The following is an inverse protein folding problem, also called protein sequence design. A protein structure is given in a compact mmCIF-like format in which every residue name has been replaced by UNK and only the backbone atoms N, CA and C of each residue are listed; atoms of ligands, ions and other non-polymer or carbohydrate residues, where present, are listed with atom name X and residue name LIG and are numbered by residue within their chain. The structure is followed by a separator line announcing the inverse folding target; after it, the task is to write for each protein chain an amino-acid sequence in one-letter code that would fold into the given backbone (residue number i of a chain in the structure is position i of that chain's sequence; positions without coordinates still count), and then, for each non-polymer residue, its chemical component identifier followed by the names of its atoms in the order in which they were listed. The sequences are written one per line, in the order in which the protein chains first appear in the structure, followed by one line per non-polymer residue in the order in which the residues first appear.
data_IF_584533139186
#
_entry.id   IF_584533139186
#
_cell.length_a   1.000
_cell.length_b   1.000
_cell.length_c   1.000
_cell.angle_alpha   90.00
_cell.angle_beta   90.00
_cell.angle_gamma   90.00
#
_symmetry.space_group_name_H-M   'P 1'
#
loop_
_entity.id
_entity.type
_entity.pdbx_description
1 polymer ?
#
# COMPACT_ATOMS: atom_id res chain seq x y z
N UNK A 1 -5.78 -12.77 5.08
CA UNK A 1 -4.90 -13.80 5.12
C UNK A 1 -3.53 -12.87 5.74
N UNK A 2 -3.26 -13.14 6.56
CA UNK A 2 -1.86 -12.60 7.32
C UNK A 2 -0.80 -12.68 6.17
N UNK A 3 -0.29 -11.38 5.18
CA UNK A 3 0.84 -11.90 4.71
C UNK A 3 2.47 -11.85 5.65
N UNK A 4 2.46 -12.91 6.14
CA UNK A 4 4.23 -13.03 6.92
C UNK A 4 4.84 -11.98 5.76
N UNK A 5 5.33 -11.18 6.27
CA UNK A 5 6.43 -10.10 5.78
C UNK A 5 7.41 -11.29 6.17
N UNK A 6 7.89 -11.81 4.77
CA UNK A 6 9.14 -12.32 4.82
C UNK A 6 10.15 -11.61 5.15
N UNK A 7 11.41 -12.03 6.03
CA UNK A 7 12.28 -11.16 6.19
C UNK A 7 13.48 -11.50 5.66
N UNK A 8 13.37 -9.90 5.15
CA UNK A 8 13.90 -9.38 3.97
C UNK A 8 15.81 -10.27 3.88
N UNK A 9 16.23 -10.70 4.88
CA UNK A 9 17.64 -11.26 4.76
C UNK A 9 17.42 -12.45 4.83
N UNK A 10 16.31 -13.35 4.83
CA UNK A 10 15.74 -14.37 4.69
C UNK A 10 16.16 -14.60 2.65
N UNK A 11 15.19 -13.81 2.56
CA UNK A 11 15.44 -13.88 0.64
C UNK A 11 17.03 -13.35 -0.17
N UNK A 12 17.71 -12.49 0.62
CA UNK A 12 19.05 -12.53 0.50
C UNK A 12 19.63 -13.98 0.32
N UNK A 13 19.47 -14.08 1.67
CA UNK A 13 20.11 -15.70 1.69
C UNK A 13 20.14 -16.77 0.97
N UNK A 14 18.63 -16.45 0.71
CA UNK A 14 18.40 -17.52 -0.40
C UNK A 14 18.50 -17.15 -1.81
N UNK A 15 18.67 -15.76 -2.35
CA UNK A 15 19.06 -15.14 -3.57
C UNK A 15 21.19 -15.67 -3.44
N UNK A 16 21.42 -15.19 -2.42
CA UNK A 16 23.17 -15.83 -2.54
C UNK A 16 23.26 -17.25 -2.60
N UNK A 17 22.32 -17.99 -1.66
CA UNK A 17 22.86 -19.14 -2.38
C UNK A 17 22.01 -19.84 -3.19
N UNK A 18 21.08 -19.57 -4.53
CA UNK A 18 21.29 -19.55 -5.63
C UNK A 18 22.31 -19.12 -6.85
N UNK A 19 22.46 -18.05 -6.51
CA UNK A 19 23.22 -16.83 -7.54
C UNK A 19 24.54 -16.94 -7.42
N UNK A 20 25.17 -17.55 -6.14
CA UNK A 20 26.73 -17.51 -5.63
C UNK A 20 26.61 -19.18 -4.75
N UNK A 21 27.84 -19.05 -4.32
CA UNK A 21 28.56 -20.73 -3.54
C UNK A 21 28.33 -20.35 -2.37
N UNK A 22 27.63 -19.55 -1.49
CA UNK A 22 27.16 -19.70 -0.59
C UNK A 22 26.69 -20.23 0.33
N UNK A 23 26.57 -21.53 1.18
CA UNK A 23 27.90 -21.00 2.23
C UNK A 23 29.30 -21.53 1.89
N UNK A 24 29.63 -22.22 0.71
CA UNK A 24 30.67 -22.56 0.34
C UNK A 24 31.74 -21.99 0.04
N UNK A 25 31.69 -20.81 -0.58
CA UNK A 25 32.35 -19.74 -1.00
C UNK A 25 31.73 -18.40 -0.48
N UNK A 26 32.11 -17.40 -0.03
CA UNK A 26 31.88 -15.95 0.60
C UNK A 26 32.32 -14.99 -0.47
N UNK A 27 31.44 -14.46 -0.74
CA UNK A 27 32.10 -12.62 -1.83
C UNK A 27 32.58 -12.31 -0.41
N UNK A 28 33.33 -11.23 -1.25
CA UNK A 28 34.60 -10.06 -0.11
C UNK A 28 33.19 -9.27 0.55
N UNK A 29 33.79 -8.93 1.82
CA UNK A 29 33.10 -8.90 2.78
C UNK A 29 32.30 -7.39 2.89
N UNK A 30 33.08 -6.19 2.11
CA UNK A 30 31.98 -5.14 1.93
C UNK A 30 31.05 -5.34 0.34
N UNK A 31 30.96 -6.50 0.08
CA UNK A 31 30.15 -6.81 -0.93
C UNK A 31 28.83 -7.17 -0.22
N UNK A 32 29.60 -7.92 0.44
CA UNK A 32 28.36 -8.78 1.37
C UNK A 32 27.50 -7.83 2.82
N UNK A 33 28.03 -6.67 3.16
CA UNK A 33 27.44 -5.88 3.93
C UNK A 33 26.78 -5.00 2.53
N UNK A 34 27.07 -4.71 1.76
CA UNK A 34 26.22 -3.66 1.35
C UNK A 34 25.02 -4.60 0.46
N UNK A 35 25.15 -5.96 0.27
CA UNK A 35 23.33 -6.59 -0.34
C UNK A 35 22.97 -6.37 1.04
N UNK A 36 23.18 -7.17 1.40
CA UNK A 36 22.40 -7.11 3.43
C UNK A 36 22.15 -5.53 3.60
N UNK A 37 22.27 -4.52 3.55
CA UNK A 37 22.16 -3.16 3.91
C UNK A 37 21.01 -2.80 2.75
N UNK A 38 21.28 -2.92 1.71
CA UNK A 38 20.42 -2.37 0.54
C UNK A 38 19.58 -3.84 0.36
N UNK A 39 18.80 -4.40 1.43
CA UNK A 39 18.18 -5.57 0.79
C UNK A 39 17.09 -4.49 2.42
N UNK A 40 17.60 -4.38 3.29
CA UNK A 40 16.89 -3.56 4.56
C UNK A 40 16.65 -2.38 4.09
N UNK A 41 17.37 -1.42 2.87
CA UNK A 41 16.69 0.05 2.73
C UNK A 41 15.56 -0.25 2.00
N UNK A 42 15.78 -1.49 0.87
CA UNK A 42 14.52 -1.70 0.05
C UNK A 42 13.28 -1.85 0.69
N UNK A 43 13.59 -2.88 1.97
CA UNK A 43 12.59 -3.15 2.53
C UNK A 43 11.89 -1.97 3.70
N UNK A 44 12.56 -0.97 3.90
CA UNK A 44 11.82 0.08 4.48
C UNK A 44 11.41 0.88 3.78
N UNK A 45 12.08 1.04 2.50
CA UNK A 45 11.07 1.80 1.18
C UNK A 45 9.69 0.98 1.07
N UNK A 46 10.07 -0.04 0.95
CA UNK A 46 8.48 -0.79 0.59
C UNK A 46 7.36 -0.35 1.26
N UNK A 47 8.03 -0.41 2.58
CA UNK A 47 6.82 0.13 3.91
C UNK A 47 6.30 1.29 3.95
N UNK A 48 7.58 2.37 3.03
CA UNK A 48 7.11 3.64 3.52
C UNK A 48 5.97 3.94 2.02
N UNK A 49 6.18 3.16 1.00
CA UNK A 49 5.41 3.03 0.18
C UNK A 49 3.74 2.36 0.19
N UNK A 50 3.78 1.70 1.03
CA UNK A 50 2.72 0.93 1.89
C UNK A 50 2.00 2.08 2.76
N UNK A 51 2.67 3.00 3.43
CA UNK A 51 2.24 3.94 3.93
C UNK A 51 1.53 5.05 3.73
N UNK A 52 2.21 5.64 2.25
CA UNK A 52 1.68 6.53 1.18
C UNK A 52 0.37 5.63 0.18
N UNK A 53 0.35 4.94 0.77
CA UNK A 53 -0.20 4.35 -0.49
C UNK A 53 -1.69 5.12 -0.81
N UNK A 54 -1.80 6.32 -1.82
CA UNK A 54 -3.18 7.04 -2.04
C UNK A 54 -4.03 6.13 -2.07
N UNK A 55 -5.33 5.83 -1.36
CA UNK A 55 -6.40 4.61 -1.76
C UNK A 55 -7.03 5.44 -3.00
N UNK A 56 -7.05 4.51 -3.65
CA UNK A 56 -7.99 4.80 -4.79
C UNK A 56 -9.27 5.38 -4.77
N UNK A 57 -9.40 6.04 -5.59
CA UNK A 57 -10.90 6.23 -5.96
C UNK A 57 -11.74 5.08 -6.00
N UNK A 58 -12.71 4.85 -4.82
CA UNK A 58 -14.08 4.05 -4.89
C UNK A 58 -14.65 4.25 -5.67
N UNK A 59 -15.25 3.73 -6.24
CA UNK A 59 -16.33 4.34 -7.49
C UNK A 59 -17.87 3.58 -6.71
N UNK A 60 -17.64 2.51 -5.35
CA UNK A 60 -19.28 2.61 -4.58
C UNK A 60 -19.20 3.33 -3.98
N UNK A 61 -18.13 4.33 -3.17
CA UNK A 61 -18.06 5.35 -2.26
C UNK A 61 -18.59 6.40 -2.68
N UNK A 62 -17.60 6.66 -4.03
CA UNK A 62 -18.46 8.42 -4.47
C UNK A 62 -19.77 7.91 -5.30
N UNK A 63 -20.32 7.16 -5.95
CA UNK A 63 -21.41 7.15 -6.23
C UNK A 63 -22.95 6.76 -4.95
N UNK A 64 -22.37 5.97 -4.13
CA UNK A 64 -22.96 6.62 -2.55
C UNK A 64 -23.16 7.87 -2.31
N UNK A 65 -21.95 8.58 -2.18
CA UNK A 65 -22.20 9.91 -1.42
C UNK A 65 -22.89 11.03 -2.70
N UNK A 66 -23.05 10.57 -4.45
CA UNK A 66 -23.56 11.83 -4.94
C UNK A 66 -25.25 11.11 -4.72
N UNK A 67 -25.25 10.12 -4.70
CA UNK A 67 -26.40 9.65 -4.61
C UNK A 67 -27.31 10.11 -3.02
N UNK A 68 -26.68 10.31 -2.34
CA UNK A 68 -27.02 11.08 -0.65
C UNK A 68 -27.39 12.36 -0.86
N UNK A 69 -26.43 13.22 -1.78
CA UNK A 69 -26.64 14.48 -1.79
C UNK A 69 -27.73 15.26 -2.87
N UNK A 70 -28.21 13.86 -3.77
CA UNK A 70 -29.29 14.31 -4.67
C UNK A 70 -30.59 14.00 -3.90
N UNK A 71 -30.52 12.98 -2.95
CA UNK A 71 -31.34 12.90 -1.85
C UNK A 71 -31.80 14.19 -0.86
N UNK A 72 -30.75 14.70 -0.47
CA UNK A 72 -31.19 15.98 0.28
C UNK A 72 -31.51 16.96 -0.70
N UNK A 73 -30.65 17.34 -2.10
CA UNK A 73 -31.43 18.44 -2.76
C UNK A 73 -33.37 18.08 -2.68
N UNK A 74 -33.99 17.21 -2.57
CA UNK A 74 -35.29 16.60 -2.90
C UNK A 74 -36.01 16.70 -2.07
N UNK A 75 -35.44 17.23 -0.78
CA UNK A 75 -36.17 17.18 0.81
C UNK A 75 -36.59 18.69 0.64
N UNK A 76 -35.49 19.89 -0.09
CA UNK A 76 -35.64 20.96 -0.12
C UNK A 76 -36.51 21.65 -0.95
N UNK A 77 -37.26 20.39 -2.03
CA UNK A 77 -38.26 20.88 -3.03
C UNK A 77 -39.65 20.89 -2.63
N UNK A 78 -39.93 21.14 -1.81
CA UNK A 78 -41.80 21.65 -0.81
C UNK A 78 -41.99 22.21 -0.16
N UNK A 79 -41.15 23.44 0.23
CA UNK A 79 -42.66 24.61 0.69
C UNK A 79 -43.10 25.22 -0.30
N UNK A 80 -43.68 25.00 -0.76
CA UNK A 80 -44.35 26.10 -1.75
C UNK A 80 -45.38 26.87 -0.71
N UNK A 81 -44.56 28.33 -0.31
CA UNK A 81 -45.25 28.94 0.49
C UNK A 81 -46.31 30.19 0.09
N UNK A 82 -46.56 29.58 -1.74
CA UNK A 82 -47.78 30.59 -1.99
C UNK A 82 -49.05 29.44 -1.73
N UNK A 83 -49.12 28.82 -1.01
CA UNK A 83 -50.24 27.76 -0.53
C UNK A 83 -50.79 28.47 0.98
N UNK A 84 -49.98 29.59 1.62
CA UNK A 84 -50.60 30.52 2.76
C UNK A 84 -51.82 31.20 2.70
N UNK A 85 -53.01 30.77 2.72
CA UNK A 85 -54.01 31.52 2.62
C UNK A 85 -54.36 31.78 3.95
#
# INVERSE_FOLDING_TARGET
MSAKSLNPLQNTVRWLGAHTRFPASRLERHAEALLCVSALAAAEEAEEQQRFLIKSRDPAQTSALKTHALLRSRVHFKCDNSAKV
#
